data_IF_571498966497
#
_entry.id   IF_571498966497
#
_cell.length_a   1.000
_cell.length_b   1.000
_cell.length_c   1.000
_cell.angle_alpha   90.00
_cell.angle_beta   90.00
_cell.angle_gamma   90.00
#
_symmetry.space_group_name_H-M   'P 1'
#
loop_
_entity.id
_entity.type
_entity.pdbx_description
1 polymer ?
#
# COMPACT_ATOMS: atom_id res chain seq x y z
N UNK A 1 7.76 -10.36 8.58
CA UNK A 1 7.47 -9.29 9.18
C UNK A 1 7.01 -8.28 9.85
N UNK A 2 6.25 -9.85 10.73
CA UNK A 2 5.51 -8.95 12.26
C UNK A 2 6.53 -8.50 13.68
N UNK A 3 7.50 -9.65 13.42
CA UNK A 3 8.20 -8.85 14.49
C UNK A 3 9.30 -8.48 14.73
N UNK A 4 9.41 -7.54 13.74
CA UNK A 4 10.68 -6.89 13.38
C UNK A 4 9.47 -5.15 13.18
N UNK A 5 9.36 -4.36 13.42
CA UNK A 5 8.82 -3.40 13.58
C UNK A 5 9.74 -2.28 12.58
N UNK A 6 10.70 -2.14 12.64
CA UNK A 6 11.44 -1.36 11.68
C UNK A 6 11.94 -2.03 10.31
N UNK A 7 11.64 -3.02 10.14
CA UNK A 7 11.97 -3.82 9.21
C UNK A 7 11.17 -3.03 7.49
N UNK A 8 9.65 -3.08 7.89
CA UNK A 8 8.92 -2.33 7.01
C UNK A 8 9.14 -0.69 6.71
N UNK A 9 9.80 0.12 7.50
CA UNK A 9 10.24 1.57 7.60
C UNK A 9 11.81 1.33 6.44
N UNK A 10 12.47 0.26 6.41
CA UNK A 10 13.74 0.01 5.78
C UNK A 10 13.58 -0.14 4.48
N UNK A 11 13.05 -1.29 4.61
CA UNK A 11 12.43 -1.65 2.95
C UNK A 11 12.11 -0.37 2.16
N UNK A 12 11.03 0.34 2.82
CA UNK A 12 10.67 1.86 2.34
C UNK A 12 11.31 2.49 2.51
N UNK A 13 12.66 2.94 2.01
CA UNK A 13 13.17 4.39 2.89
C UNK A 13 12.60 5.94 2.25
N UNK A 14 11.90 5.23 1.11
CA UNK A 14 11.53 6.45 0.55
C UNK A 14 10.17 7.20 0.85
N UNK A 15 9.72 5.38 1.29
CA UNK A 15 8.14 6.30 2.24
C UNK A 15 8.67 6.62 4.05
N UNK A 16 9.31 5.98 4.01
CA UNK A 16 10.12 6.26 5.11
C UNK A 16 11.39 7.10 5.67
N UNK A 17 11.18 8.10 5.28
CA UNK A 17 12.92 8.59 4.94
C UNK A 17 13.68 8.94 6.18
N UNK A 18 13.18 9.40 7.41
CA UNK A 18 13.93 9.29 8.65
C UNK A 18 13.60 7.72 9.36
N UNK A 19 13.39 6.59 8.83
CA UNK A 19 13.13 5.21 9.23
C UNK A 19 11.96 5.20 10.40
N UNK A 20 11.53 6.38 10.49
CA UNK A 20 10.23 6.35 11.56
C UNK A 20 8.64 6.23 10.31
N UNK A 21 7.77 5.18 11.08
CA UNK A 21 6.40 5.52 10.81
C UNK A 21 6.29 3.95 10.33
N UNK A 22 6.82 2.58 10.82
CA UNK A 22 6.50 1.02 10.75
C UNK A 22 5.15 0.98 11.61
N UNK A 23 4.58 0.36 11.10
CA UNK A 23 3.70 -0.57 12.19
C UNK A 23 4.07 -0.87 13.79
N UNK A 24 3.72 0.03 14.37
CA UNK A 24 4.28 -0.25 16.45
C UNK A 24 5.28 0.54 16.51
N UNK A 25 5.58 2.10 15.48
CA UNK A 25 6.30 2.84 16.55
C UNK A 25 5.75 3.70 17.77
N UNK A 26 6.58 3.46 18.96
CA UNK A 26 6.06 4.09 20.21
C UNK A 26 6.24 5.12 20.17
N UNK A 27 6.72 6.26 19.76
CA UNK A 27 6.74 7.06 18.61
C UNK A 27 5.78 8.06 18.42
N UNK A 28 4.64 6.72 17.84
CA UNK A 28 3.52 7.63 17.28
C UNK A 28 2.37 8.02 18.55
N UNK A 29 2.52 9.63 18.97
CA UNK A 29 1.27 9.49 19.65
C UNK A 29 0.12 9.58 18.90
N UNK A 30 -0.71 9.91 18.13
CA UNK A 30 -1.63 9.46 17.29
C UNK A 30 -1.28 8.33 15.78
N UNK A 31 -2.41 7.49 15.89
CA UNK A 31 -1.90 6.41 14.16
C UNK A 31 -2.54 7.75 13.19
N UNK A 32 -1.47 7.91 12.19
CA UNK A 32 -1.52 8.73 11.25
C UNK A 32 -1.88 7.50 9.70
N UNK A 33 -2.73 7.59 8.90
CA UNK A 33 -3.07 7.15 7.78
C UNK A 33 -1.85 6.91 7.05
N UNK A 34 -1.11 6.08 5.92
CA UNK A 34 -0.60 6.00 5.27
C UNK A 34 -0.64 7.01 4.25
N UNK A 35 -2.09 7.36 3.91
CA UNK A 35 -2.23 8.19 3.17
C UNK A 35 -2.06 9.64 3.11
N UNK A 36 -2.26 9.99 4.74
CA UNK A 36 -2.37 11.24 4.87
C UNK A 36 -0.47 11.49 5.44
N UNK A 37 0.28 10.60 5.80
CA UNK A 37 1.46 10.54 5.80
C UNK A 37 2.23 11.01 4.44
N UNK A 38 2.02 10.53 3.14
CA UNK A 38 2.71 10.76 2.35
C UNK A 38 1.79 11.96 1.53
N UNK A 39 0.79 12.24 1.71
CA UNK A 39 0.33 13.53 1.44
C UNK A 39 1.04 14.85 2.22
N UNK A 40 1.72 14.52 3.94
CA UNK A 40 2.28 15.60 4.45
C UNK A 40 3.74 15.39 3.90
N UNK A 41 4.02 14.31 3.49
CA UNK A 41 5.38 14.33 2.70
C UNK A 41 5.71 15.02 1.58
N UNK A 42 4.32 15.00 0.76
CA UNK A 42 4.48 16.16 -1.08
C UNK A 42 4.33 17.59 -0.26
N UNK A 43 3.48 17.59 0.57
CA UNK A 43 3.45 19.24 0.73
C UNK A 43 4.78 19.82 2.14
N UNK A 44 5.86 18.81 2.01
CA UNK A 44 6.21 19.39 2.88
C UNK A 44 7.36 20.59 2.49
N UNK A 45 7.35 21.54 3.63
CA UNK A 45 7.77 22.97 3.89
C UNK A 45 9.17 23.30 2.53
N UNK A 46 9.90 22.24 2.84
CA UNK A 46 11.21 22.59 1.60
C UNK A 46 11.19 22.20 0.21
N UNK A 47 9.87 21.29 0.36
CA UNK A 47 9.41 20.82 -0.99
C UNK A 47 10.35 19.52 -1.68
N UNK A 48 11.24 19.23 -0.31
CA UNK A 48 12.56 17.95 -1.13
C UNK A 48 11.68 16.41 -1.57
N UNK A 49 10.58 16.33 -0.85
CA UNK A 49 9.53 15.03 -1.41
C UNK A 49 8.99 15.42 -2.35
N UNK A 50 8.35 16.46 -3.08
CA UNK A 50 8.00 16.78 -4.51
C UNK A 50 8.80 16.71 -5.60
N UNK A 51 10.14 17.59 -5.28
CA UNK A 51 11.39 17.89 -5.61
C UNK A 51 12.19 16.15 -6.19
N UNK A 52 12.49 15.78 -5.44
CA UNK A 52 12.90 13.97 -5.45
C UNK A 52 12.41 13.04 -6.60
N UNK A 53 12.69 13.19 -7.65
CA UNK A 53 12.11 12.18 -8.81
C UNK A 53 11.40 11.10 -8.55
N UNK A 54 11.79 10.23 -7.45
CA UNK A 54 11.45 8.89 -7.50
C UNK A 54 10.16 8.74 -6.11
N UNK A 55 10.11 10.06 -5.61
CA UNK A 55 8.95 9.41 -4.03
C UNK A 55 7.92 9.53 -4.24
N UNK A 56 7.55 10.70 -5.49
CA UNK A 56 5.83 10.56 -5.83
C UNK A 56 5.49 9.79 -6.84
N UNK A 57 6.40 9.17 -7.40
CA UNK A 57 6.00 7.69 -8.03
C UNK A 57 6.21 6.52 -7.68
N UNK A 58 6.87 6.09 -6.63
CA UNK A 58 7.43 4.86 -5.57
C UNK A 58 5.89 4.99 -4.36
N UNK A 59 5.40 6.32 -4.12
CA UNK A 59 4.65 6.48 -3.40
C UNK A 59 3.15 6.36 -3.27
N UNK A 60 3.28 6.56 -4.76
CA UNK A 60 1.33 6.40 -5.83
C UNK A 60 1.28 4.89 -5.79
N UNK A 61 2.74 4.32 -6.59
CA UNK A 61 2.97 2.99 -6.96
C UNK A 61 2.21 2.04 -5.54
N UNK A 62 2.80 2.59 -4.58
CA UNK A 62 2.80 1.38 -3.30
C UNK A 62 1.12 1.70 -2.72
N UNK A 63 0.70 2.61 -3.21
CA UNK A 63 -0.45 2.84 -2.36
C UNK A 63 -1.43 1.95 -3.58
N UNK A 64 -1.20 2.23 -4.88
CA UNK A 64 -2.35 1.51 -5.78
C UNK A 64 -2.40 -0.20 -5.68
N UNK A 65 -1.02 -0.64 -5.61
CA UNK A 65 -0.69 -2.47 -5.38
C UNK A 65 -1.26 -2.62 -4.08
N UNK A 66 -1.67 -1.91 -2.73
CA UNK A 66 -1.80 -2.42 -1.49
C UNK A 66 -3.34 -1.98 -1.64
N UNK A 67 -3.85 -1.05 -2.33
CA UNK A 67 -5.30 -0.94 -2.61
C UNK A 67 -5.89 -1.94 -2.96
N UNK A 68 -5.41 -2.40 -4.15
CA UNK A 68 -5.28 -3.47 -5.48
C UNK A 68 -5.30 -4.44 -5.05
N UNK A 69 -4.11 -5.35 -3.65
CA UNK A 69 -4.50 -6.30 -3.14
C UNK A 69 -5.48 -6.41 -2.19
N UNK A 70 -5.50 -5.23 -1.60
CA UNK A 70 -6.86 -5.34 -0.65
C UNK A 70 -8.26 -5.87 -1.12
N UNK A 71 -8.82 -4.76 -2.08
CA UNK A 71 -9.64 -5.08 -3.17
C UNK A 71 -9.94 -6.67 -3.44
N UNK A 72 -8.54 -6.84 -3.91
CA UNK A 72 -8.63 -8.32 -4.46
C UNK A 72 -8.85 -9.83 -3.26
N UNK A 73 -8.27 -9.09 -2.25
CA UNK A 73 -8.56 -9.83 -1.34
C UNK A 73 -10.12 -9.92 -0.99
N UNK A 74 -10.98 -8.49 -0.65
CA UNK A 74 -12.21 -8.53 -0.86
C UNK A 74 -12.94 -9.39 -1.34
N UNK A 75 -12.67 -9.30 -2.71
CA UNK A 75 -13.35 -9.90 -3.51
C UNK A 75 -13.54 -11.42 -3.74
N UNK A 76 -12.43 -12.29 -3.52
CA UNK A 76 -11.61 -13.65 -2.83
C UNK A 76 -12.79 -14.28 -1.57
N UNK A 77 -12.72 -13.31 -0.53
CA UNK A 77 -12.96 -13.68 1.09
C UNK A 77 -14.77 -13.07 0.79
N UNK A 78 -15.52 -12.99 -0.57
CA UNK A 78 -16.95 -12.74 -0.25
C UNK A 78 -17.87 -13.81 -0.69
N UNK A 79 -18.42 -14.20 0.15
CA UNK A 79 -19.33 -16.14 -0.18
C UNK A 79 -19.38 -16.05 -1.44
N UNK A 80 -19.45 -15.24 -2.57
CA UNK A 80 -19.67 -15.41 -3.99
C UNK A 80 -18.37 -15.24 -4.53
N UNK A 81 -16.78 -15.73 -4.18
CA UNK A 81 -16.20 -15.82 -5.19
C UNK A 81 -16.06 -17.41 -5.62
N UNK A 82 -16.19 -18.18 -5.10
CA UNK A 82 -16.69 -19.77 -5.70
C UNK A 82 -17.37 -19.74 -6.55
N UNK A 83 -18.47 -19.54 -6.40
CA UNK A 83 -19.37 -19.03 -7.45
C UNK A 83 -19.31 -18.38 -8.81
N UNK A 84 -18.29 -17.14 -8.60
CA UNK A 84 -17.75 -16.62 -9.67
C UNK A 84 -16.31 -17.22 -10.30
N UNK A 85 -15.59 -18.05 -9.59
CA UNK A 85 -14.60 -19.04 -9.97
C UNK A 85 -14.96 -19.74 -10.84
N UNK A 86 -16.12 -20.75 -10.36
CA UNK A 86 -16.58 -21.65 -11.17
C UNK A 86 -17.25 -21.48 -12.34
N UNK A 87 -18.07 -19.94 -12.55
CA UNK A 87 -18.46 -19.15 -13.78
C UNK A 87 -17.06 -18.96 -14.48
N UNK A 88 -16.38 -17.92 -14.58
CA UNK A 88 -15.05 -18.00 -15.11
C UNK A 88 -14.61 -19.20 -15.41
N UNK A 89 -14.39 -20.56 -15.18
CA UNK A 89 -13.86 -21.79 -15.18
C UNK A 89 -14.91 -22.67 -16.11
N UNK A 90 -15.86 -22.36 -16.21
CA UNK A 90 -17.18 -23.03 -17.00
C UNK A 90 -17.22 -22.13 -18.59
N UNK A 91 -16.43 -21.12 -18.51
CA UNK A 91 -16.61 -20.31 -19.36
C UNK A 91 -15.77 -21.18 -20.91
N UNK A 92 -16.60 -21.36 -21.85
CA UNK A 92 -15.59 -22.04 -23.27
C UNK A 92 -14.89 -21.22 -24.08
N UNK A 93 -13.76 -21.93 -23.59
CA UNK A 93 -12.46 -21.40 -24.79
C UNK A 93 -12.93 -21.37 -26.25
N UNK A 94 -13.91 -21.99 -26.62
CA UNK A 94 -13.70 -22.46 -27.99
C UNK A 94 -14.51 -21.03 -28.65
N UNK A 95 -15.73 -20.48 -27.98
CA UNK A 95 -16.10 -19.50 -28.88
C UNK A 95 -16.05 -18.10 -28.19
N UNK A 96 -14.80 -17.96 -27.85
CA UNK A 96 -14.28 -16.26 -27.85
C UNK A 96 -13.11 -16.11 -28.54
#
# INVERSE_FOLDING_TARGET
>A
MYDNPQLYPQMFPWLFPYGYGGLRNSRIQRPVSEERRKQQLLMYHDKRFQLEPLFPLVALNHEQIKKSATSGYLLADRNKFNEIATRILSINSSIL
#
